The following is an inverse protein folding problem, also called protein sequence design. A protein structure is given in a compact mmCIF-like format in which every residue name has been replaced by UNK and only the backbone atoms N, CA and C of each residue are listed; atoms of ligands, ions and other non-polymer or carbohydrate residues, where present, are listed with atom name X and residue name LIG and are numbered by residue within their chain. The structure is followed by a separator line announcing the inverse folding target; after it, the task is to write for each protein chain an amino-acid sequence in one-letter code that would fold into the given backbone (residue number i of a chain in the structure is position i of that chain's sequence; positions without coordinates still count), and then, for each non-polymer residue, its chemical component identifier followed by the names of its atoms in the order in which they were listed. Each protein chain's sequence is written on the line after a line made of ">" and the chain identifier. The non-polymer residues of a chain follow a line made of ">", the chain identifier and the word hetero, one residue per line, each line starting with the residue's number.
data_IF_862453005034
#
_entry.id   IF_862453005034
#
_cell.length_a   1.000
_cell.length_b   1.000
_cell.length_c   1.000
_cell.angle_alpha   90.00
_cell.angle_beta   90.00
_cell.angle_gamma   90.00
#
_symmetry.space_group_name_H-M   'P 1'
#
loop_
_entity.id
_entity.type
_entity.pdbx_description
1 polymer ?
#
# COMPACT_ATOMS: atom_id res chain seq x y z
N UNK A 1 -10.35 -3.83 27.57
CA UNK A 1 -8.82 -4.22 26.37
C UNK A 1 -8.64 -2.72 25.59
N UNK A 2 -7.80 -2.43 26.21
CA UNK A 2 -7.30 -1.34 25.20
C UNK A 2 -6.68 -2.41 23.94
N UNK A 3 -6.99 -1.92 22.64
CA UNK A 3 -6.81 -2.35 21.58
C UNK A 3 -5.69 -2.15 21.03
N UNK A 4 -4.80 -2.65 21.29
CA UNK A 4 -2.99 -2.15 20.54
C UNK A 4 -3.50 -1.29 19.59
N UNK A 5 -2.87 -0.34 19.54
CA UNK A 5 -2.61 0.49 19.06
C UNK A 5 -1.60 0.22 17.59
N UNK A 6 -2.49 0.10 16.80
CA UNK A 6 -1.86 -0.39 15.44
C UNK A 6 -0.60 0.87 15.15
N UNK A 7 0.89 0.37 15.25
CA UNK A 7 1.98 1.29 15.00
C UNK A 7 1.78 1.94 13.45
N UNK A 8 0.98 2.45 12.96
CA UNK A 8 1.08 3.24 11.40
C UNK A 8 2.20 4.16 11.69
N UNK A 9 2.82 4.52 10.50
CA UNK A 9 3.39 5.90 10.23
C UNK A 9 2.50 6.28 8.74
N UNK A 10 2.57 7.67 9.49
CA UNK A 10 1.54 8.26 8.01
C UNK A 10 2.88 8.19 6.95
N UNK A 11 2.38 8.29 5.49
CA UNK A 11 3.04 8.19 4.12
C UNK A 11 2.86 10.17 4.03
N UNK A 12 3.58 10.60 4.08
CA UNK A 12 3.25 11.89 3.36
C UNK A 12 3.89 11.62 2.25
N UNK A 13 3.77 11.44 1.15
CA UNK A 13 4.45 11.54 -0.25
C UNK A 13 3.73 11.93 -1.45
N UNK A 14 4.27 13.03 -2.29
CA UNK A 14 2.94 13.41 -3.85
C UNK A 14 3.61 12.60 -4.60
N UNK A 15 2.30 11.78 -5.12
CA UNK A 15 2.49 10.66 -6.00
C UNK A 15 1.70 11.69 -7.28
N UNK A 16 2.33 10.75 -8.63
CA UNK A 16 1.16 10.99 -9.59
C UNK A 16 -0.18 10.88 -9.53
N UNK A 17 -1.17 11.69 -9.94
CA UNK A 17 -2.83 12.07 -9.95
C UNK A 17 -2.87 10.33 -11.19
N UNK A 18 -2.15 9.72 -11.57
CA UNK A 18 -2.97 8.93 -12.56
C UNK A 18 -2.89 7.76 -11.25
N UNK A 19 -1.26 7.58 -10.95
CA UNK A 19 -1.10 6.23 -10.50
C UNK A 19 -1.99 6.50 -9.11
N UNK A 20 -2.41 7.49 -8.39
CA UNK A 20 -3.47 7.33 -7.22
C UNK A 20 -4.47 6.76 -7.97
N UNK A 21 -5.30 7.40 -9.00
CA UNK A 21 -6.27 6.85 -9.70
C UNK A 21 -6.63 5.47 -10.15
N UNK A 22 -5.26 4.66 -10.48
CA UNK A 22 -5.13 3.50 -10.49
C UNK A 22 -4.67 2.57 -9.19
N UNK A 23 -4.51 3.39 -8.30
CA UNK A 23 -4.62 2.62 -6.83
C UNK A 23 -6.27 2.93 -6.53
N UNK A 24 -6.40 3.75 -6.28
CA UNK A 24 -8.16 3.69 -6.20
C UNK A 24 -8.90 2.58 -6.73
N UNK A 25 -8.93 2.63 -8.21
CA UNK A 25 -9.53 1.60 -8.96
C UNK A 25 -9.33 0.12 -8.41
N UNK A 26 -7.99 -0.20 -8.20
CA UNK A 26 -7.53 -1.13 -7.45
C UNK A 26 -7.91 -1.69 -6.33
N UNK A 27 -7.89 -0.62 -5.46
CA UNK A 27 -8.79 -0.54 -4.51
C UNK A 27 -10.51 -1.18 -3.84
N UNK A 28 -10.65 -0.19 -5.11
CA UNK A 28 -12.69 -0.78 -5.49
C UNK A 28 -12.53 -1.85 -6.35
N UNK A 29 -11.53 -2.62 -6.79
CA UNK A 29 -11.74 -3.68 -7.26
C UNK A 29 -11.81 -5.28 -6.56
N UNK A 30 -10.63 -4.84 -5.30
CA UNK A 30 -10.36 -5.59 -4.63
C UNK A 30 -11.30 -5.69 -3.13
N UNK A 31 -12.28 -4.99 -3.19
CA UNK A 31 -12.60 -4.54 -2.35
C UNK A 31 -12.25 -4.24 -0.63
N UNK A 32 -11.23 -3.40 -1.13
CA UNK A 32 -10.15 -3.17 -0.12
C UNK A 32 -9.81 -1.52 0.31
N UNK A 33 -9.51 -0.68 1.74
CA UNK A 33 -8.96 0.04 1.63
C UNK A 33 -8.00 0.66 0.59
N UNK A 34 -8.07 1.86 0.45
CA UNK A 34 -6.51 2.61 0.01
C UNK A 34 -5.35 2.45 0.89
N UNK A 35 -5.43 2.09 2.16
CA UNK A 35 -4.26 1.80 2.91
C UNK A 35 -3.60 0.41 2.75
N UNK A 36 -4.74 -0.51 2.54
CA UNK A 36 -4.18 -1.88 2.72
C UNK A 36 -3.68 -2.07 1.25
N UNK A 37 -4.46 -1.59 -0.22
CA UNK A 37 -4.06 -1.84 -1.04
C UNK A 37 -2.57 -1.17 -1.21
N UNK A 38 -2.27 -0.13 -0.76
CA UNK A 38 -1.00 0.56 -0.52
C UNK A 38 0.34 -0.39 0.09
N UNK A 39 -0.12 -1.27 0.86
CA UNK A 39 0.47 -1.51 2.19
C UNK A 39 0.98 -3.19 1.34
N UNK A 40 -0.10 -3.95 0.61
CA UNK A 40 0.19 -5.05 -0.44
C UNK A 40 0.89 -4.68 -1.50
N UNK A 41 0.53 -3.84 -2.15
CA UNK A 41 1.09 -3.38 -3.60
C UNK A 41 2.89 -3.07 -3.11
N UNK A 42 3.45 -2.25 -1.68
CA UNK A 42 4.56 -2.15 -1.16
C UNK A 42 5.03 -3.33 -1.12
N UNK A 43 4.34 -3.95 -0.72
CA UNK A 43 4.89 -5.50 0.13
C UNK A 43 5.67 -6.44 -0.83
N UNK A 44 4.48 -6.11 -1.81
CA UNK A 44 5.01 -6.81 -3.57
C UNK A 44 6.22 -6.36 -4.05
N UNK A 45 5.98 -5.58 -4.05
CA UNK A 45 7.23 -4.58 -5.01
C UNK A 45 8.43 -4.67 -3.84
N UNK A 46 8.78 -4.69 -2.60
CA UNK A 46 9.91 -4.75 -1.89
C UNK A 46 10.41 -6.24 -1.99
N UNK A 47 9.34 -7.14 -1.90
CA UNK A 47 9.55 -8.95 -2.17
C UNK A 47 10.01 -9.01 -3.41
N UNK A 48 9.63 -8.35 -4.63
CA UNK A 48 10.31 -8.23 -5.67
C UNK A 48 11.98 -7.82 -6.07
N UNK A 49 12.05 -6.78 -5.32
CA UNK A 49 13.16 -6.12 -5.77
C UNK A 49 14.45 -7.00 -4.54
N UNK A 50 13.86 -7.85 -3.66
CA UNK A 50 14.52 -8.44 -2.68
C UNK A 50 14.88 -9.73 -3.16
N UNK A 51 14.09 -10.17 -4.36
CA UNK A 51 14.13 -11.63 -4.94
C UNK A 51 15.23 -11.51 -6.15
N UNK A 52 15.42 -10.55 -6.99
CA UNK A 52 16.00 -10.01 -8.33
C UNK A 52 17.64 -9.92 -7.54
N UNK A 53 18.08 -9.49 -6.21
CA UNK A 53 19.16 -9.30 -5.35
C UNK A 53 19.48 -10.70 -4.95
N UNK A 54 19.41 -12.28 -5.19
CA UNK A 54 19.91 -13.02 -4.77
C UNK A 54 20.31 -14.21 -5.97
#
# INVERSE_FOLDING_TARGET
>A
MARAKKDYKALNIKIESTIYERLENYAEEKGQTKTKAVERLLTKAMDLEEKDDK
#
